data_IF_461108108892
#
_entry.id   IF_461108108892
#
_cell.length_a   1.000
_cell.length_b   1.000
_cell.length_c   1.000
_cell.angle_alpha   90.00
_cell.angle_beta   90.00
_cell.angle_gamma   90.00
#
_symmetry.space_group_name_H-M   'P 1'
#
loop_
_entity.id
_entity.type
_entity.pdbx_description
1 polymer ?
#
# COMPACT_ATOMS: atom_id res chain seq x y z
N UNK A 1 -41.58 -72.51 -13.92
CA UNK A 1 -39.87 -72.21 -13.92
C UNK A 1 -40.14 -71.19 -15.00
N UNK A 2 -40.26 -70.15 -14.94
CA UNK A 2 -38.94 -69.18 -14.62
C UNK A 2 -39.70 -67.69 -14.45
N UNK A 3 -39.37 -66.97 -12.94
CA UNK A 3 -38.55 -65.90 -12.82
C UNK A 3 -39.57 -64.09 -13.42
N UNK A 4 -40.17 -63.65 -12.48
CA UNK A 4 -40.32 -61.95 -12.89
C UNK A 4 -39.41 -61.65 -12.51
N UNK A 5 -39.67 -60.22 -13.62
CA UNK A 5 -39.22 -58.96 -12.99
C UNK A 5 -39.78 -57.68 -13.13
N UNK A 6 -39.72 -57.30 -11.81
CA UNK A 6 -40.89 -55.91 -11.73
C UNK A 6 -39.86 -54.66 -12.38
N UNK A 7 -40.25 -53.40 -12.92
CA UNK A 7 -39.74 -52.39 -13.09
C UNK A 7 -40.57 -51.38 -12.87
N UNK A 8 -39.96 -51.12 -11.80
CA UNK A 8 -40.40 -49.36 -11.05
C UNK A 8 -39.90 -48.41 -12.15
N UNK A 9 -41.38 -47.87 -12.45
CA UNK A 9 -41.21 -46.75 -13.16
C UNK A 9 -41.14 -45.39 -11.83
N UNK A 10 -40.24 -45.01 -11.32
CA UNK A 10 -40.20 -43.38 -10.54
C UNK A 10 -40.89 -42.55 -11.26
N UNK A 11 -41.82 -41.77 -10.90
CA UNK A 11 -42.29 -40.63 -11.14
C UNK A 11 -41.82 -39.40 -10.66
N UNK A 12 -41.20 -38.71 -11.66
CA UNK A 12 -40.48 -37.43 -11.93
C UNK A 12 -41.31 -36.72 -11.87
N UNK A 13 -41.71 -35.69 -10.91
CA UNK A 13 -42.83 -34.83 -10.48
C UNK A 13 -41.64 -33.51 -10.78
N UNK A 14 -41.79 -32.50 -11.68
CA UNK A 14 -41.28 -31.40 -12.51
C UNK A 14 -41.85 -30.47 -11.56
N UNK A 15 -41.51 -29.81 -10.48
CA UNK A 15 -41.90 -28.45 -9.72
C UNK A 15 -41.03 -27.36 -10.61
N UNK A 16 -41.81 -27.12 -12.13
CA UNK A 16 -41.27 -26.16 -12.78
C UNK A 16 -41.83 -24.76 -11.70
N UNK A 17 -41.38 -24.35 -10.73
CA UNK A 17 -40.87 -23.08 -10.34
C UNK A 17 -41.12 -22.24 -11.26
N UNK A 18 -41.55 -21.50 -11.81
CA UNK A 18 -41.63 -20.41 -13.21
C UNK A 18 -41.71 -19.00 -11.84
N UNK A 19 -40.66 -18.59 -11.94
CA UNK A 19 -39.94 -17.29 -11.11
C UNK A 19 -40.90 -16.13 -11.60
N UNK A 20 -42.08 -15.74 -11.97
CA UNK A 20 -42.98 -14.62 -11.96
C UNK A 20 -42.97 -13.80 -10.68
N UNK A 21 -41.65 -13.49 -10.39
CA UNK A 21 -41.47 -12.24 -9.09
C UNK A 21 -42.34 -10.84 -9.98
N UNK A 22 -43.55 -10.80 -8.72
CA UNK A 22 -44.29 -9.47 -9.62
C UNK A 22 -44.10 -8.10 -9.47
N UNK A 23 -43.61 -7.84 -10.30
CA UNK A 23 -43.17 -6.25 -10.43
C UNK A 23 -44.78 -5.58 -10.14
N UNK A 24 -44.93 -5.49 -9.25
CA UNK A 24 -45.58 -4.02 -8.35
C UNK A 24 -44.44 -3.34 -7.40
N UNK A 25 -44.11 -2.36 -7.66
CA UNK A 25 -43.05 -1.18 -6.96
C UNK A 25 -44.32 -0.81 -5.86
N UNK A 26 -44.04 -1.34 -4.78
CA UNK A 26 -44.85 -1.05 -3.21
C UNK A 26 -43.99 0.38 -3.21
N UNK A 27 -45.16 1.52 -3.12
CA UNK A 27 -45.12 2.76 -2.94
C UNK A 27 -44.19 2.63 -1.72
N UNK A 28 -44.25 2.20 -1.20
CA UNK A 28 -42.99 2.43 0.61
C UNK A 28 -41.84 1.45 0.11
N UNK A 29 -41.50 1.22 -1.12
CA UNK A 29 -39.96 0.61 -1.17
C UNK A 29 -39.13 1.75 -2.25
N UNK A 30 -38.14 1.84 -2.66
CA UNK A 30 -37.24 2.58 -3.72
C UNK A 30 -36.47 1.97 -4.46
N UNK A 31 -36.12 1.69 -5.25
CA UNK A 31 -35.11 0.30 -5.99
C UNK A 31 -33.80 1.22 -5.81
N UNK A 32 -32.81 1.00 -5.62
CA UNK A 32 -31.06 1.52 -5.28
C UNK A 32 -30.04 0.41 -6.36
N UNK A 33 -29.77 0.95 -7.30
CA UNK A 33 -28.46 0.94 -8.12
C UNK A 33 -27.17 1.16 -7.74
N UNK A 34 -26.68 0.14 -7.20
CA UNK A 34 -24.46 0.63 -7.53
C UNK A 34 -23.94 0.40 -8.23
N UNK A 35 -23.26 1.33 -9.00
CA UNK A 35 -22.50 1.23 -10.02
C UNK A 35 -20.90 1.75 -9.62
N UNK A 36 -20.11 0.16 -9.69
CA UNK A 36 -18.92 0.64 -9.23
C UNK A 36 -18.00 0.55 -10.80
N UNK A 37 -17.18 1.81 -10.15
CA UNK A 37 -15.41 2.29 -11.43
C UNK A 37 -14.48 2.46 -10.76
N UNK A 38 -13.68 1.87 -11.00
CA UNK A 38 -12.18 2.11 -10.70
C UNK A 38 -11.61 3.50 -10.84
N UNK A 39 -10.38 4.11 -10.36
CA UNK A 39 -9.65 5.61 -10.62
C UNK A 39 -9.60 5.51 -12.09
N UNK A 40 -9.34 4.47 -13.01
CA UNK A 40 -9.22 4.83 -14.67
C UNK A 40 -10.29 4.52 -15.25
N UNK A 41 -11.85 4.63 -14.26
CA UNK A 41 -12.95 4.76 -15.02
C UNK A 41 -13.48 3.59 -15.20
N UNK A 42 -12.44 2.16 -15.08
CA UNK A 42 -12.67 0.79 -15.23
C UNK A 42 -13.95 0.44 -15.06
N UNK A 43 -14.92 -0.76 -14.97
CA UNK A 43 -16.24 -1.33 -14.82
C UNK A 43 -15.36 -2.52 -13.89
N UNK A 44 -15.94 -2.10 -12.21
CA UNK A 44 -15.37 -3.23 -11.59
C UNK A 44 -16.44 -4.44 -10.98
N UNK A 45 -16.55 -5.74 -11.67
CA UNK A 45 -17.23 -6.98 -11.81
C UNK A 45 -16.76 -7.64 -10.41
N UNK A 46 -17.58 -7.96 -9.55
CA UNK A 46 -17.32 -8.91 -8.37
C UNK A 46 -17.48 -8.41 -7.20
N UNK A 47 -17.69 -6.82 -6.55
CA UNK A 47 -16.99 -5.91 -5.64
C UNK A 47 -18.60 -6.29 -4.97
N UNK A 48 -18.20 -6.79 -3.77
CA UNK A 48 -19.04 -6.76 -2.44
C UNK A 48 -19.24 -5.75 -1.45
N UNK A 49 -20.18 -5.09 -1.47
CA UNK A 49 -20.79 -3.78 -0.97
C UNK A 49 -22.16 -4.51 0.64
N UNK A 50 -21.73 -4.02 1.65
CA UNK A 50 -23.13 -4.51 2.58
C UNK A 50 -23.53 -2.94 2.78
N UNK A 51 -24.96 -3.04 3.14
CA UNK A 51 -25.95 -2.29 3.12
C UNK A 51 -26.46 -1.97 4.51
N UNK A 52 -25.80 -0.89 5.46
CA UNK A 52 -26.88 -0.89 6.66
C UNK A 52 -28.17 -0.10 7.07
N UNK A 53 -28.71 -0.28 7.85
CA UNK A 53 -29.91 0.74 8.00
C UNK A 53 -29.26 1.53 9.21
N UNK A 54 -29.24 2.37 9.07
CA UNK A 54 -28.38 3.81 9.44
C UNK A 54 -29.25 4.78 10.48
N UNK A 55 -30.38 4.65 10.38
CA UNK A 55 -31.71 5.50 10.40
C UNK A 55 -31.51 5.89 11.98
N UNK A 56 -31.23 5.19 12.81
CA UNK A 56 -30.93 5.45 14.07
C UNK A 56 -29.45 5.93 14.89
N UNK A 57 -29.14 6.15 14.01
CA UNK A 57 -27.54 6.83 14.00
C UNK A 57 -27.96 8.26 13.72
N UNK A 58 -28.59 8.73 12.45
CA UNK A 58 -28.88 9.41 12.01
C UNK A 58 -29.45 10.83 13.15
N UNK A 59 -28.71 11.98 12.74
CA UNK A 59 -28.77 13.29 13.66
C UNK A 59 -28.97 14.52 13.26
N UNK A 60 -28.47 14.48 11.72
CA UNK A 60 -29.21 15.18 10.88
C UNK A 60 -27.51 15.94 9.95
N UNK A 61 -26.32 15.62 11.07
CA UNK A 61 -24.94 16.34 10.58
C UNK A 61 -24.01 14.82 10.31
N UNK A 62 -24.37 13.88 10.46
CA UNK A 62 -23.26 12.79 10.52
C UNK A 62 -22.60 12.64 8.96
N UNK A 63 -21.13 12.24 8.67
CA UNK A 63 -20.86 11.51 7.62
C UNK A 63 -20.99 10.65 7.43
N UNK A 64 -21.13 9.97 6.24
CA UNK A 64 -20.86 8.43 6.02
C UNK A 64 -20.06 7.68 6.68
N UNK A 65 -18.32 8.14 6.79
CA UNK A 65 -17.17 7.89 7.09
C UNK A 65 -17.19 7.78 9.01
N UNK A 66 -17.76 8.86 9.67
CA UNK A 66 -18.30 8.50 10.86
C UNK A 66 -19.21 7.29 11.02
N UNK A 67 -20.34 6.94 10.61
CA UNK A 67 -21.26 6.11 10.40
C UNK A 67 -20.88 4.79 10.01
N UNK A 68 -19.87 4.64 9.26
CA UNK A 68 -18.71 3.21 8.81
C UNK A 68 -18.00 2.68 10.20
N UNK A 69 -17.62 3.69 11.32
CA UNK A 69 -17.22 3.55 12.29
C UNK A 69 -18.27 2.86 13.18
N UNK A 70 -19.94 2.79 13.35
CA UNK A 70 -20.61 2.89 13.98
C UNK A 70 -21.72 1.28 13.75
N UNK A 71 -21.41 1.67 12.33
CA UNK A 71 -22.04 -0.14 11.89
C UNK A 71 -21.90 -1.53 12.58
N UNK A 72 -22.35 -2.35 12.08
CA UNK A 72 -22.52 -3.60 12.79
C UNK A 72 -23.03 -4.29 12.02
N UNK A 73 -22.58 -6.11 12.25
CA UNK A 73 -23.55 -6.86 11.59
C UNK A 73 -25.51 -6.82 11.96
N UNK A 74 -25.77 -6.31 12.83
CA UNK A 74 -27.05 -6.55 13.33
C UNK A 74 -28.30 -5.55 12.93
N UNK A 75 -27.36 -4.36 12.10
CA UNK A 75 -27.79 -3.31 11.43
C UNK A 75 -27.83 -3.73 10.17
N UNK A 76 -27.19 -4.60 9.58
CA UNK A 76 -27.33 -5.19 7.95
C UNK A 76 -28.63 -5.26 7.52
N UNK A 77 -28.53 -5.03 6.17
CA UNK A 77 -30.14 -5.04 5.39
C UNK A 77 -29.75 -5.70 4.21
N UNK A 78 -28.33 -5.29 3.78
CA UNK A 78 -28.46 -6.34 2.80
C UNK A 78 -26.87 -6.47 2.46
N UNK A 79 -26.45 -7.79 1.38
CA UNK A 79 -25.32 -7.56 0.79
C UNK A 79 -25.06 -7.52 -0.50
N UNK A 80 -24.33 -7.13 -1.17
CA UNK A 80 -24.43 -7.13 -3.12
C UNK A 80 -23.28 -7.20 -3.50
N UNK A 81 -22.84 -8.10 -4.57
CA UNK A 81 -22.15 -8.41 -5.95
C UNK A 81 -22.48 -8.06 -6.98
N UNK A 82 -21.23 -7.01 -7.38
CA UNK A 82 -21.46 -6.30 -8.44
C UNK A 82 -21.30 -7.07 -9.71
N UNK A 83 -21.88 -6.80 -10.72
CA UNK A 83 -22.18 -8.28 -11.86
C UNK A 83 -20.94 -7.88 -13.13
N UNK A 84 -20.90 -8.02 -14.23
CA UNK A 84 -19.83 -7.74 -15.44
C UNK A 84 -20.05 -6.49 -15.84
N UNK A 85 -21.15 -5.80 -15.29
CA UNK A 85 -21.19 -4.39 -15.74
C UNK A 85 -20.93 -3.41 -14.21
N UNK A 86 -20.51 -4.33 -13.52
CA UNK A 86 -20.18 -3.09 -12.28
C UNK A 86 -21.90 -2.91 -11.40
N UNK A 87 -22.68 -3.59 -11.77
CA UNK A 87 -23.79 -3.44 -11.10
C UNK A 87 -24.53 -3.99 -10.09
N UNK A 88 -25.20 -3.55 -9.04
CA UNK A 88 -25.64 -4.35 -7.96
C UNK A 88 -26.88 -3.62 -7.74
N UNK A 89 -27.78 -4.38 -7.44
CA UNK A 89 -29.20 -3.77 -6.96
C UNK A 89 -30.16 -4.42 -5.80
N UNK A 90 -30.07 -3.21 -4.98
CA UNK A 90 -31.35 -3.79 -3.85
C UNK A 90 -32.95 -2.93 -3.79
N UNK A 91 -33.79 -3.39 -3.33
CA UNK A 91 -34.94 -2.78 -2.58
C UNK A 91 -34.52 -2.60 -1.47
N UNK A 92 -35.14 -0.84 -1.05
CA UNK A 92 -35.28 -0.07 0.35
C UNK A 92 -36.29 0.10 0.68
N UNK A 93 -36.52 -0.07 2.02
CA UNK A 93 -38.04 1.06 2.55
C UNK A 93 -37.93 2.19 2.83
N UNK A 94 -38.69 2.98 2.11
CA UNK A 94 -38.54 4.38 2.27
C UNK A 94 -39.03 4.81 3.64
N UNK A 95 -38.80 4.09 4.69
CA UNK A 95 -39.36 4.56 6.31
C UNK A 95 -38.65 3.51 7.06
N UNK A 96 -38.19 3.97 8.23
CA UNK A 96 -38.21 2.73 9.29
C UNK A 96 -39.07 3.78 10.38
N UNK A 97 -39.49 2.89 11.13
CA UNK A 97 -40.33 3.79 12.21
C UNK A 97 -41.18 4.86 11.78
N UNK A 98 -41.63 5.34 10.59
CA UNK A 98 -42.22 6.31 10.17
C UNK A 98 -41.44 7.52 10.40
N UNK A 99 -39.88 7.11 9.96
CA UNK A 99 -38.88 8.23 9.99
C UNK A 99 -38.25 8.02 8.44
N UNK A 100 -37.95 9.12 8.11
CA UNK A 100 -36.99 8.67 6.38
C UNK A 100 -36.02 7.71 7.00
N UNK A 101 -35.78 6.90 6.00
CA UNK A 101 -35.04 5.88 6.49
C UNK A 101 -33.84 6.07 5.90
N UNK A 102 -32.27 6.06 6.51
CA UNK A 102 -30.96 6.56 6.06
C UNK A 102 -30.35 4.86 6.13
N UNK A 103 -29.77 4.69 4.75
CA UNK A 103 -28.77 3.74 4.29
C UNK A 103 -27.44 4.16 4.19
N UNK A 104 -26.82 3.37 4.75
CA UNK A 104 -24.75 3.29 4.75
C UNK A 104 -24.59 2.01 3.42
N UNK A 105 -24.15 2.51 2.82
CA UNK A 105 -23.65 1.70 1.61
C UNK A 105 -21.86 1.65 1.62
N UNK A 106 -21.19 0.02 2.17
CA UNK A 106 -19.69 0.19 2.16
C UNK A 106 -19.37 -0.87 1.48
N UNK A 107 -18.05 -0.50 0.96
CA UNK A 107 -17.80 -1.74 0.31
C UNK A 107 -16.85 -2.59 1.11
N UNK A 108 -16.98 -4.14 1.08
CA UNK A 108 -16.05 -4.70 2.19
C UNK A 108 -14.57 -4.85 1.20
N UNK A 109 -13.73 -4.85 1.81
CA UNK A 109 -12.21 -4.85 1.89
C UNK A 109 -11.64 -6.16 2.56
N UNK A 110 -10.82 -6.79 1.38
CA UNK A 110 -10.55 -7.88 1.63
C UNK A 110 -9.61 -7.91 0.95
N UNK A 111 -7.73 -8.24 1.60
CA UNK A 111 -6.87 -8.30 0.84
C UNK A 111 -5.73 -7.10 0.48
N UNK A 112 -5.13 -7.20 -0.47
CA UNK A 112 -4.16 -6.26 -1.20
C UNK A 112 -4.67 -5.49 -1.72
N UNK A 113 -5.58 -4.68 -1.31
CA UNK A 113 -6.40 -3.70 -2.33
C UNK A 113 -5.72 -2.39 -2.67
N UNK A 114 -5.54 -2.16 -3.91
CA UNK A 114 -4.86 -1.05 -4.77
C UNK A 114 -6.12 0.69 -4.61
N UNK A 115 -7.17 0.17 -4.68
CA UNK A 115 -8.35 1.10 -4.66
C UNK A 115 -9.48 0.57 -3.55
N UNK A 116 -9.84 1.23 -3.04
CA UNK A 116 -11.18 1.37 -2.85
C UNK A 116 -12.69 2.66 -3.20
N UNK A 117 -13.75 1.68 -2.93
CA UNK A 117 -15.03 2.99 -2.70
C UNK A 117 -15.27 3.47 -1.74
N UNK A 118 -15.47 5.11 -1.77
CA UNK A 118 -16.04 5.74 -1.15
C UNK A 118 -17.39 5.45 -0.23
N UNK A 119 -17.69 5.37 0.72
CA UNK A 119 -18.81 4.99 1.50
C UNK A 119 -19.85 5.90 0.98
N UNK A 120 -21.22 5.48 0.97
CA UNK A 120 -21.97 6.10 0.66
C UNK A 120 -23.15 6.68 1.96
N UNK A 121 -23.90 7.63 1.94
CA UNK A 121 -24.38 7.35 2.69
C UNK A 121 -25.95 8.14 2.01
N UNK A 122 -27.13 7.45 1.44
CA UNK A 122 -28.68 7.78 1.19
C UNK A 122 -29.41 7.64 2.06
N UNK A 123 -30.07 9.17 2.08
CA UNK A 123 -31.74 9.07 2.95
C UNK A 123 -32.96 8.83 1.78
N UNK A 124 -33.66 7.97 2.55
CA UNK A 124 -35.23 8.08 1.75
C UNK A 124 -36.05 8.27 2.50
N UNK A 125 -37.30 8.42 1.77
CA UNK A 125 -37.41 8.65 0.05
C UNK A 125 -36.78 10.05 -0.40
N UNK A 126 -36.02 9.62 -1.52
CA UNK A 126 -35.41 10.23 -2.27
C UNK A 126 -36.40 11.02 -3.52
N UNK A 127 -36.41 12.34 -3.40
CA UNK A 127 -36.62 13.14 -4.31
C UNK A 127 -35.96 14.00 -5.42
N UNK A 128 -36.53 14.01 -6.86
CA UNK A 128 -35.99 14.87 -7.79
C UNK A 128 -35.81 16.10 -7.88
N UNK A 129 -35.25 17.07 -8.42
CA UNK A 129 -35.32 18.20 -8.63
C UNK A 129 -36.62 19.12 -8.37
N UNK A 130 -37.75 18.51 -8.84
CA UNK A 130 -39.10 19.05 -8.87
C UNK A 130 -39.87 18.94 -7.59
N UNK A 131 -38.83 18.40 -6.87
CA UNK A 131 -39.80 17.45 -5.56
C UNK A 131 -40.37 16.77 -5.88
N UNK A 132 -40.41 15.66 -6.39
CA UNK A 132 -41.08 14.57 -6.68
C UNK A 132 -40.41 13.46 -6.15
N UNK A 133 -41.11 12.34 -5.70
CA UNK A 133 -40.61 11.02 -4.71
C UNK A 133 -40.13 10.16 -6.27
N UNK A 134 -39.03 9.84 -5.86
CA UNK A 134 -38.34 8.82 -6.90
C UNK A 134 -38.23 7.18 -6.73
N UNK A 135 -38.84 6.40 -7.09
CA UNK A 135 -38.90 4.79 -6.95
C UNK A 135 -37.56 4.39 -7.68
N UNK A 136 -36.68 5.57 -7.68
CA UNK A 136 -34.91 4.75 -8.62
C UNK A 136 -34.15 5.25 -8.15
N UNK A 137 -33.26 4.89 -7.37
CA UNK A 137 -31.56 5.70 -7.66
C UNK A 137 -31.02 5.03 -7.63
N UNK A 138 -29.73 5.74 -8.78
CA UNK A 138 -28.90 5.30 -9.20
C UNK A 138 -27.63 5.92 -8.15
N UNK A 139 -26.66 4.77 -7.41
CA UNK A 139 -25.53 5.70 -6.90
C UNK A 139 -24.07 5.28 -7.67
N UNK A 140 -23.26 6.37 -7.24
CA UNK A 140 -21.51 5.89 -8.30
C UNK A 140 -20.81 6.14 -7.18
N UNK A 141 -20.49 5.10 -6.25
CA UNK A 141 -19.09 5.22 -5.05
C UNK A 141 -18.08 5.84 -5.72
N UNK A 142 -17.38 6.67 -5.38
CA UNK A 142 -16.25 7.43 -5.95
C UNK A 142 -14.78 6.15 -5.22
N UNK A 143 -14.16 5.80 -6.56
CA UNK A 143 -12.78 5.30 -6.23
C UNK A 143 -11.94 6.32 -5.67
N UNK A 144 -11.06 5.69 -4.69
CA UNK A 144 -9.94 6.53 -4.57
C UNK A 144 -8.76 5.49 -3.80
N UNK A 145 -7.36 5.95 -4.06
CA UNK A 145 -6.34 4.93 -4.06
C UNK A 145 -6.19 4.61 -2.53
N UNK A 146 -6.15 3.32 -2.57
CA UNK A 146 -5.53 2.61 -1.18
C UNK A 146 -4.24 2.12 -1.44
N UNK A 147 -3.34 2.59 -2.62
CA UNK A 147 -1.95 2.13 -2.34
C UNK A 147 -1.03 3.46 -2.98
N UNK A 148 0.19 3.74 -1.76
CA UNK A 148 0.94 5.20 -1.79
C UNK A 148 2.20 4.93 -1.41
N UNK A 149 3.20 5.93 -2.11
CA UNK A 149 4.41 5.61 -1.88
C UNK A 149 4.71 5.99 -0.83
N UNK A 150 5.56 5.30 0.53
CA UNK A 150 6.30 5.22 0.98
C UNK A 150 7.57 6.54 1.36
N UNK A 151 7.67 6.86 2.49
CA UNK A 151 8.99 7.48 2.73
C UNK A 151 9.35 8.03 4.08
N UNK A 152 10.63 7.94 4.51
CA UNK A 152 11.51 8.18 5.99
C UNK A 152 12.72 9.06 5.85
N UNK A 153 13.69 9.34 6.86
CA UNK A 153 14.84 10.19 6.43
C UNK A 153 15.65 8.87 7.37
N UNK A 154 17.14 9.30 6.84
CA UNK A 154 18.12 8.50 7.40
C UNK A 154 19.22 9.74 7.98
N UNK A 155 19.27 9.46 8.92
CA UNK A 155 20.31 10.23 9.84
C UNK A 155 21.67 9.79 10.60
N UNK A 156 22.56 10.32 10.89
CA UNK A 156 23.42 9.86 11.34
C UNK A 156 23.54 10.12 12.93
N UNK A 157 23.83 9.48 13.64
CA UNK A 157 23.81 10.05 15.38
C UNK A 157 25.42 10.14 15.27
N UNK A 158 25.80 11.20 16.77
CA UNK A 158 27.40 11.12 16.82
C UNK A 158 27.14 10.16 18.05
N UNK A 159 28.10 9.01 17.95
CA UNK A 159 28.06 8.10 19.04
C UNK A 159 28.94 8.94 20.25
N UNK A 160 29.44 9.47 20.19
CA UNK A 160 30.01 10.46 21.22
C UNK A 160 29.45 11.36 22.49
N UNK A 161 28.28 12.09 21.32
CA UNK A 161 27.17 13.14 22.19
C UNK A 161 25.83 12.39 22.15
N UNK A 162 25.29 11.52 21.49
CA UNK A 162 23.93 11.37 20.79
C UNK A 162 23.45 12.61 20.07
N UNK A 163 23.89 13.45 19.30
CA UNK A 163 23.38 14.84 18.46
C UNK A 163 23.15 14.03 16.96
N UNK A 164 22.37 14.62 16.59
CA UNK A 164 21.83 14.96 14.93
C UNK A 164 22.91 15.08 14.67
N UNK A 165 23.40 14.22 13.73
CA UNK A 165 24.54 14.99 12.44
C UNK A 165 23.93 15.02 11.21
N UNK A 166 22.89 14.76 10.71
CA UNK A 166 22.52 15.47 9.81
C UNK A 166 21.58 14.04 8.80
N UNK A 167 21.72 14.11 7.34
CA UNK A 167 21.08 13.55 6.71
C UNK A 167 22.57 12.51 6.03
N UNK A 168 22.59 10.87 6.23
CA UNK A 168 23.08 10.13 5.59
C UNK A 168 22.74 9.70 4.14
N UNK A 169 23.56 9.58 3.66
CA UNK A 169 23.53 9.50 1.79
C UNK A 169 23.93 7.90 1.81
N UNK A 170 23.65 6.87 1.28
CA UNK A 170 23.89 5.74 0.88
C UNK A 170 23.69 4.53 1.59
N UNK A 171 22.71 4.31 2.85
CA UNK A 171 21.54 3.94 3.25
C UNK A 171 21.01 2.63 2.83
N UNK A 172 20.91 1.33 3.18
CA UNK A 172 20.48 0.50 1.91
C UNK A 172 18.81 -0.17 2.78
N UNK A 173 18.17 -0.30 2.20
CA UNK A 173 16.83 -0.95 2.76
C UNK A 173 16.15 -1.99 1.92
N UNK A 174 15.87 -3.37 2.30
CA UNK A 174 14.71 -4.05 1.69
C UNK A 174 13.40 -4.04 2.28
N UNK A 175 12.60 -3.79 1.76
CA UNK A 175 11.17 -4.12 2.02
C UNK A 175 10.47 -5.68 2.38
N UNK A 176 9.50 -5.53 3.45
CA UNK A 176 9.53 -6.86 4.06
C UNK A 176 7.87 -6.71 4.48
N UNK A 177 7.57 -7.81 4.25
CA UNK A 177 5.86 -7.75 5.32
C UNK A 177 5.56 -9.13 5.72
N UNK A 178 4.80 -9.16 6.39
CA UNK A 178 4.34 -10.05 7.35
C UNK A 178 2.89 -11.14 6.60
N UNK A 179 2.70 -11.99 6.32
CA UNK A 179 1.85 -12.65 5.35
C UNK A 179 1.46 -14.53 6.06
N UNK A 180 0.70 -14.11 7.52
CA UNK A 180 0.44 -15.16 8.18
C UNK A 180 1.76 -15.64 9.23
N UNK A 181 2.21 -17.12 8.91
CA UNK A 181 3.15 -16.93 9.53
C UNK A 181 4.66 -17.06 8.44
N UNK A 182 4.79 -15.95 7.52
CA UNK A 182 6.05 -16.14 6.50
C UNK A 182 6.40 -14.73 6.16
N UNK A 183 7.41 -14.36 6.45
CA UNK A 183 7.78 -12.97 6.15
C UNK A 183 8.07 -13.01 4.53
N UNK A 184 7.58 -12.16 3.96
CA UNK A 184 7.66 -11.94 2.71
C UNK A 184 8.45 -10.71 2.00
N UNK A 185 9.71 -10.77 1.37
CA UNK A 185 10.23 -9.58 0.84
C UNK A 185 10.22 -8.99 -0.71
N UNK A 186 9.78 -8.34 -0.91
CA UNK A 186 10.21 -7.88 -2.30
C UNK A 186 11.24 -8.01 -2.96
N UNK A 187 10.81 -8.23 -4.41
CA UNK A 187 11.99 -8.94 -5.41
C UNK A 187 11.19 -8.18 -6.68
N UNK A 188 12.87 -7.47 -7.51
CA UNK A 188 12.26 -7.20 -9.10
C UNK A 188 12.59 -8.92 -9.52
N UNK A 189 11.25 -9.09 -10.34
CA UNK A 189 11.21 -10.33 -10.68
C UNK A 189 12.32 -9.78 -12.34
N UNK A 190 12.49 -10.93 -13.38
CA UNK A 190 13.20 -11.12 -14.52
C UNK A 190 12.77 -10.11 -15.60
N UNK A 191 11.54 -9.74 -15.66
CA UNK A 191 10.85 -9.30 -16.58
C UNK A 191 10.69 -7.54 -16.09
N UNK A 192 11.50 -7.01 -14.54
CA UNK A 192 11.42 -5.93 -13.86
C UNK A 192 10.11 -5.26 -13.38
N UNK A 193 9.65 -6.45 -13.05
CA UNK A 193 8.03 -6.74 -12.34
C UNK A 193 8.40 -6.49 -10.75
N UNK A 194 7.67 -6.09 -9.67
CA UNK A 194 7.98 -6.16 -8.61
C UNK A 194 6.80 -6.83 -7.89
N UNK A 195 7.64 -7.89 -7.64
CA UNK A 195 6.84 -9.14 -6.71
C UNK A 195 7.59 -9.56 -4.89
N UNK A 196 6.20 -10.72 -4.49
CA UNK A 196 6.94 -11.15 -3.28
C UNK A 196 7.52 -12.64 -2.71
N UNK A 197 8.38 -12.83 -2.32
CA UNK A 197 9.30 -13.91 -2.31
C UNK A 197 9.48 -14.10 -0.67
N UNK A 198 9.50 -15.43 -0.62
CA UNK A 198 10.19 -15.41 1.28
C UNK A 198 11.54 -15.90 1.12
N UNK A 199 11.94 -15.63 -0.02
CA UNK A 199 13.69 -15.71 -0.36
C UNK A 199 14.43 -14.66 -0.18
N UNK A 200 15.23 -14.05 0.95
CA UNK A 200 16.00 -13.16 0.69
C UNK A 200 17.31 -13.75 1.18
N UNK A 201 17.76 -14.79 0.83
CA UNK A 201 19.41 -14.78 1.29
C UNK A 201 20.13 -14.93 0.20
N UNK A 202 21.35 -14.55 -0.32
CA UNK A 202 22.18 -14.62 -1.35
C UNK A 202 22.69 -16.28 -1.55
N UNK A 203 22.94 -16.40 -2.49
CA UNK A 203 23.70 -17.81 -2.45
C UNK A 203 25.37 -17.40 -1.97
N UNK A 204 25.11 -17.68 -0.73
CA UNK A 204 26.36 -17.60 0.55
C UNK A 204 27.13 -18.97 0.14
N UNK A 205 28.61 -18.79 0.65
CA UNK A 205 29.58 -20.15 0.76
C UNK A 205 29.07 -20.72 1.84
N UNK A 206 28.92 -22.34 2.16
CA UNK A 206 28.46 -22.95 3.23
C UNK A 206 29.22 -22.49 4.22
N UNK A 207 30.56 -22.26 4.29
CA UNK A 207 31.06 -22.03 5.34
C UNK A 207 30.75 -20.76 6.18
N UNK A 208 30.10 -19.54 5.51
CA UNK A 208 29.54 -18.18 5.93
C UNK A 208 28.00 -18.81 6.32
N UNK A 209 27.50 -19.65 5.76
CA UNK A 209 26.39 -20.05 6.11
C UNK A 209 25.90 -20.27 7.79
N UNK A 210 26.86 -21.36 7.81
CA UNK A 210 27.14 -21.86 8.92
C UNK A 210 27.29 -20.86 9.96
N UNK A 211 28.33 -20.11 9.70
CA UNK A 211 28.66 -19.19 11.19
C UNK A 211 27.85 -17.95 11.52
N UNK A 212 27.27 -17.59 10.32
CA UNK A 212 26.20 -16.24 10.65
C UNK A 212 25.01 -16.58 10.85
N UNK A 213 24.44 -17.71 10.45
CA UNK A 213 23.09 -18.14 10.74
C UNK A 213 21.99 -18.20 10.03
N UNK A 214 21.03 -18.01 9.86
CA UNK A 214 19.42 -18.31 8.84
C UNK A 214 18.19 -17.46 9.50
N UNK A 215 18.80 -16.84 10.27
CA UNK A 215 18.11 -14.88 10.45
C UNK A 215 18.43 -14.10 9.45
N UNK A 216 17.17 -12.71 9.18
CA UNK A 216 17.74 -11.82 8.50
C UNK A 216 18.97 -11.05 8.66
N UNK A 217 18.63 -10.76 10.16
CA UNK A 217 19.87 -9.98 11.09
C UNK A 217 21.39 -10.77 10.99
N UNK A 218 21.21 -11.90 11.29
CA UNK A 218 22.81 -12.30 10.42
C UNK A 218 23.42 -12.15 9.45
N UNK A 219 22.68 -11.60 8.48
CA UNK A 219 23.28 -11.79 7.08
C UNK A 219 23.19 -9.65 6.81
N UNK A 220 23.02 -8.50 7.86
CA UNK A 220 22.70 -7.42 7.90
C UNK A 220 24.50 -7.06 7.99
N UNK A 221 25.06 -5.91 7.40
CA UNK A 221 26.15 -5.06 7.17
C UNK A 221 26.62 -5.41 5.84
N UNK A 222 26.00 -5.92 5.01
CA UNK A 222 26.56 -6.08 3.43
C UNK A 222 25.32 -6.35 2.32
N UNK A 223 24.87 -5.70 1.26
CA UNK A 223 23.77 -5.84 0.49
C UNK A 223 24.06 -7.59 0.14
N UNK A 224 25.45 -7.58 -0.81
CA UNK A 224 25.86 -9.11 -1.17
C UNK A 224 25.42 -9.86 -0.32
N UNK A 225 25.55 -9.71 0.92
CA UNK A 225 24.74 -11.34 1.60
C UNK A 225 23.40 -11.28 1.19
N UNK A 226 22.94 -10.70 0.39
CA UNK A 226 21.41 -10.81 0.26
C UNK A 226 20.66 -11.30 -1.73
N UNK A 227 19.47 -11.81 -1.76
CA UNK A 227 19.26 -12.15 -2.83
C UNK A 227 19.73 -11.04 -3.82
N UNK A 228 20.55 -11.23 -5.05
CA UNK A 228 20.27 -9.72 -5.69
C UNK A 228 19.06 -9.60 -6.67
N UNK A 229 18.13 -10.27 -6.36
CA UNK A 229 16.80 -10.26 -6.68
C UNK A 229 16.05 -9.25 -6.21
N UNK A 230 15.74 -9.26 -4.81
CA UNK A 230 15.62 -8.18 -3.98
C UNK A 230 15.80 -6.55 -4.45
N UNK A 231 14.46 -6.23 -4.39
CA UNK A 231 14.14 -4.55 -4.56
C UNK A 231 14.91 -3.93 -3.35
N UNK A 232 16.07 -2.98 -3.46
CA UNK A 232 17.03 -2.15 -2.39
C UNK A 232 16.66 -0.57 -2.97
N UNK A 233 16.19 -0.41 -1.51
CA UNK A 233 16.09 0.99 -1.52
C UNK A 233 16.96 2.04 -0.76
N UNK A 234 17.64 2.98 -1.62
CA UNK A 234 18.57 3.55 -1.15
C UNK A 234 18.52 5.12 -0.85
N UNK A 235 18.95 5.05 0.38
CA UNK A 235 18.75 6.83 0.66
C UNK A 235 19.52 8.02 -0.13
N UNK A 236 19.20 8.68 -0.35
CA UNK A 236 19.59 9.85 -1.09
C UNK A 236 20.00 10.76 -0.22
N UNK A 237 20.46 12.08 -1.18
CA UNK A 237 21.84 12.79 -0.88
C UNK A 237 20.86 13.67 0.55
N UNK A 238 19.94 13.58 0.76
CA UNK A 238 18.78 14.21 1.45
C UNK A 238 18.65 13.19 2.50
N UNK A 239 18.88 11.99 2.47
CA UNK A 239 18.62 11.02 3.62
C UNK A 239 17.55 10.51 3.40
N UNK A 240 16.77 10.22 1.83
CA UNK A 240 15.30 10.27 2.05
C UNK A 240 15.38 8.91 1.05
N UNK A 241 14.96 7.76 2.29
CA UNK A 241 14.92 6.63 1.50
C UNK A 241 12.84 6.49 1.26
N UNK A 242 12.94 6.70 0.08
CA UNK A 242 11.63 5.92 -0.86
C UNK A 242 11.37 4.43 -1.61
N UNK A 243 9.98 4.55 -1.40
CA UNK A 243 9.37 3.51 -2.93
C UNK A 243 9.55 3.62 -3.68
N UNK A 244 9.61 5.17 -4.26
CA UNK A 244 9.65 6.10 -5.42
C UNK A 244 8.05 5.91 -6.11
N UNK A 245 8.34 5.68 -7.43
CA UNK A 245 7.24 5.09 -8.33
C UNK A 245 6.07 3.99 -7.84
N UNK A 246 7.18 2.97 -6.48
CA UNK A 246 6.32 1.92 -6.60
C UNK A 246 5.24 2.12 -5.28
N UNK A 247 3.87 2.16 -5.56
CA UNK A 247 3.24 2.28 -4.47
C UNK A 247 2.47 0.58 -3.46
N UNK A 248 3.00 0.82 -2.19
CA UNK A 248 2.14 0.15 -1.26
C UNK A 248 0.66 0.16 -1.19
N UNK A 249 0.60 -0.86 -1.58
CA UNK A 249 -1.40 -1.26 -1.43
C UNK A 249 -1.89 -0.72 0.53
N UNK A 250 -2.76 -0.78 1.10
CA UNK A 250 -3.33 -1.10 2.47
C UNK A 250 -2.81 -1.95 3.07
N UNK A 251 -1.87 -1.88 4.18
CA UNK A 251 -1.50 -2.52 5.17
C UNK A 251 -0.18 -2.04 5.78
N UNK A 252 0.52 -3.03 6.18
CA UNK A 252 1.92 -3.36 7.47
C UNK A 252 3.27 -3.81 6.46
N UNK A 253 4.01 -2.99 6.34
CA UNK A 253 5.59 -3.05 5.76
C UNK A 253 6.34 -2.76 6.58
N UNK A 254 7.49 -3.44 6.40
CA UNK A 254 8.67 -2.99 7.05
C UNK A 254 10.21 -2.89 6.08
N UNK A 255 10.42 -1.70 6.60
CA UNK A 255 12.39 -1.67 5.77
C UNK A 255 13.12 -1.74 6.71
N UNK A 256 13.98 -2.87 6.14
CA UNK A 256 14.90 -3.17 7.34
C UNK A 256 16.53 -2.92 6.55
N UNK A 257 17.15 -2.19 7.68
CA UNK A 257 18.40 -2.16 6.83
C UNK A 257 19.45 -2.87 6.69
N UNK A 258 19.99 -3.05 5.07
CA UNK A 258 20.41 -4.48 5.08
C UNK A 258 22.21 -3.88 5.20
N UNK A 259 22.45 -2.07 4.71
CA UNK A 259 23.85 -2.13 4.51
C UNK A 259 24.06 -0.63 4.78
N UNK A 260 24.73 -0.41 6.13
CA UNK A 260 24.85 1.36 6.41
C UNK A 260 25.65 2.05 5.42
N UNK A 261 25.93 2.93 5.72
CA UNK A 261 27.00 4.31 4.97
C UNK A 261 28.11 3.80 5.72
N UNK A 262 29.02 4.69 4.65
CA UNK A 262 30.60 4.79 5.30
C UNK A 262 30.61 5.19 6.32
N UNK A 263 31.58 4.39 7.31
CA UNK A 263 31.79 5.25 8.69
C UNK A 263 30.46 5.30 9.65
N UNK A 264 29.23 4.44 9.46
CA UNK A 264 28.32 3.94 10.34
C UNK A 264 28.26 2.79 10.51
N UNK A 265 27.56 2.84 11.37
CA UNK A 265 27.42 1.39 12.07
C UNK A 265 25.51 1.28 11.81
N UNK A 266 24.78 0.12 11.47
CA UNK A 266 23.69 -0.38 11.48
C UNK A 266 23.37 -0.80 13.33
N UNK A 267 22.29 -0.33 14.09
CA UNK A 267 22.37 -0.22 15.40
C UNK A 267 21.85 -1.71 15.43
N UNK A 268 22.74 -2.51 15.97
CA UNK A 268 22.38 -3.90 16.39
C UNK A 268 21.35 -4.32 16.74
N UNK A 269 20.85 -3.81 18.18
CA UNK A 269 19.81 -3.41 18.69
C UNK A 269 18.18 -3.01 18.42
N UNK A 270 18.51 -2.46 17.54
CA UNK A 270 17.27 -2.71 15.74
C UNK A 270 16.67 -3.54 15.82
N UNK A 271 16.13 -4.27 16.51
CA UNK A 271 15.33 -5.87 16.06
C UNK A 271 14.15 -5.44 15.49
N UNK A 272 13.50 -3.99 14.79
CA UNK A 272 12.60 -3.92 14.39
C UNK A 272 12.33 -3.79 12.75
N UNK A 273 13.48 -2.79 12.33
CA UNK A 273 13.70 -2.06 11.10
C UNK A 273 12.52 -0.61 11.15
N UNK A 274 12.42 -0.32 10.19
CA UNK A 274 11.25 0.80 9.87
C UNK A 274 10.05 0.10 9.68
N UNK A 275 9.34 0.38 9.95
CA UNK A 275 7.74 -0.07 10.02
C UNK A 275 6.71 0.84 9.58
N UNK A 276 5.99 0.68 8.31
CA UNK A 276 5.42 1.70 7.94
C UNK A 276 4.27 1.04 7.52
N UNK A 277 3.08 1.45 7.83
CA UNK A 277 1.35 1.55 8.30
C UNK A 277 0.75 2.39 6.73
N UNK A 278 0.35 1.70 6.08
CA UNK A 278 -0.11 2.36 5.04
C UNK A 278 -1.94 2.26 5.11
N UNK A 279 -2.68 3.26 5.54
CA UNK A 279 -3.89 3.42 5.89
C UNK A 279 -4.75 2.74 5.01
N UNK A 280 -6.03 1.82 4.92
CA UNK A 280 -7.09 1.41 4.49
C UNK A 280 -8.52 2.53 4.15
N UNK A 281 -8.07 3.88 5.03
CA UNK A 281 -8.75 5.25 5.18
C UNK A 281 -8.32 6.04 4.04
N UNK A 282 -8.71 6.57 3.38
CA UNK A 282 -7.98 7.81 2.52
C UNK A 282 -7.68 8.90 3.41
N UNK A 283 -8.25 9.42 4.27
CA UNK A 283 -8.02 10.79 4.97
C UNK A 283 -7.27 10.36 6.13
N UNK A 284 -6.49 9.40 6.37
CA UNK A 284 -5.87 8.93 7.82
C UNK A 284 -4.55 9.20 6.24
N UNK A 285 -3.53 9.45 7.78
CA UNK A 285 -2.21 9.53 7.50
C UNK A 285 -1.21 8.13 7.07
N UNK A 286 -0.14 8.09 6.32
CA UNK A 286 1.12 7.03 6.77
C UNK A 286 1.50 7.25 8.02
N UNK A 287 2.07 6.23 8.81
CA UNK A 287 2.05 6.00 10.03
C UNK A 287 3.62 5.33 9.42
N UNK A 288 4.91 5.73 10.21
CA UNK A 288 6.34 5.40 10.72
C UNK A 288 6.00 4.90 11.89
N UNK A 289 6.70 3.38 12.20
CA UNK A 289 6.93 3.76 13.55
C UNK A 289 8.20 2.59 13.80
N UNK A 290 9.47 3.71 14.35
CA UNK A 290 10.13 3.71 14.75
C UNK A 290 10.31 2.85 16.42
N UNK A 291 11.89 2.39 16.28
CA UNK A 291 12.03 1.82 17.75
C UNK A 291 13.13 2.76 17.85
N UNK A 292 13.30 3.24 19.65
CA UNK A 292 14.01 4.15 20.07
C UNK A 292 14.67 3.58 21.04
N UNK A 293 16.13 4.34 21.66
CA UNK A 293 17.27 4.05 22.21
C UNK A 293 16.50 3.48 23.66
N UNK A 294 15.40 3.30 24.19
CA UNK A 294 14.73 2.37 25.29
C UNK A 294 14.18 1.60 25.02
N UNK A 295 14.10 1.23 23.84
CA UNK A 295 12.84 -0.43 23.33
C UNK A 295 11.65 -0.20 22.75
N UNK A 296 11.74 1.48 23.08
CA UNK A 296 9.95 1.90 22.93
C UNK A 296 9.47 2.57 21.32
N UNK A 297 8.18 1.84 20.95
CA UNK A 297 8.15 2.69 19.53
C UNK A 297 7.21 3.75 19.76
N UNK A 298 8.04 4.39 18.80
CA UNK A 298 7.68 6.08 18.17
C UNK A 298 6.80 5.96 16.87
N UNK A 299 6.12 6.83 16.84
CA UNK A 299 4.86 6.50 15.76
C UNK A 299 5.41 8.14 15.29
N UNK A 300 5.51 8.75 14.01
CA UNK A 300 5.51 9.24 12.93
C UNK A 300 4.62 9.76 12.20
N UNK A 301 4.48 10.92 11.33
CA UNK A 301 4.42 10.76 9.64
C UNK A 301 5.85 10.93 9.12
N UNK A 302 5.27 10.66 7.79
CA UNK A 302 6.26 10.46 6.71
C UNK A 302 7.57 11.89 6.80
N UNK A 303 7.13 12.45 6.94
CA UNK A 303 7.73 14.25 6.66
C UNK A 303 8.47 13.88 8.15
N UNK A 304 8.21 13.56 9.32
CA UNK A 304 8.93 13.89 10.34
C UNK A 304 9.97 12.48 10.69
N UNK A 305 9.80 11.27 10.06
CA UNK A 305 9.73 10.45 10.80
C UNK A 305 11.33 10.34 10.28
N UNK A 306 12.26 9.91 11.62
CA UNK A 306 14.19 10.28 11.19
C UNK A 306 14.69 8.50 11.65
N UNK A 307 15.44 7.92 11.05
CA UNK A 307 16.04 6.53 11.26
C UNK A 307 17.62 7.10 11.27
N UNK A 308 18.24 6.43 12.29
CA UNK A 308 19.46 6.79 12.54
C UNK A 308 20.54 5.62 12.58
N UNK A 309 21.48 5.86 12.75
CA UNK A 309 22.40 5.04 12.64
C UNK A 309 23.91 5.89 13.55
N UNK A 310 24.60 5.00 14.08
CA UNK A 310 25.50 5.87 15.06
C UNK A 310 27.06 5.88 14.19
N UNK A 311 27.69 6.83 14.18
CA UNK A 311 28.93 6.72 14.12
C UNK A 311 30.35 6.09 14.89
N UNK A 312 31.16 5.56 14.03
CA UNK A 312 31.68 4.58 14.36
C UNK A 312 32.49 4.19 15.58
N UNK A 313 32.61 5.34 16.48
CA UNK A 313 33.56 5.23 17.91
C UNK A 313 32.43 5.48 18.80
N UNK A 314 31.45 4.67 19.61
CA UNK A 314 31.21 4.79 20.60
C UNK A 314 32.14 5.11 21.76
N UNK A 315 32.36 6.03 22.99
CA UNK A 315 33.04 6.09 23.97
C UNK A 315 32.86 4.66 24.76
N UNK A 316 34.70 4.27 24.58
CA UNK A 316 34.60 3.08 25.48
C UNK A 316 34.14 3.31 27.04
N UNK A 317 32.76 2.58 27.13
CA UNK A 317 32.30 3.21 28.58
C UNK A 317 32.92 2.55 29.49
N UNK A 318 34.38 3.43 29.94
CA UNK A 318 34.92 3.49 31.19
C UNK A 318 34.12 3.32 32.60
N UNK A 319 33.78 1.76 32.71
CA UNK A 319 32.91 1.51 33.90
C UNK A 319 33.01 0.14 34.34
N UNK A 320 34.29 -0.25 34.89
CA UNK A 320 34.39 -0.79 36.19
C UNK A 320 33.60 -1.82 36.40
N UNK A 321 33.29 -3.04 36.01
CA UNK A 321 33.46 -3.98 37.27
C UNK A 321 35.22 -5.31 37.71
N UNK A 322 35.92 -4.94 38.16
CA UNK A 322 36.32 -5.57 38.51
C UNK A 322 36.17 -6.98 38.87
N UNK A 323 36.37 -8.15 38.26
CA UNK A 323 36.47 -9.18 38.83
C UNK A 323 37.50 -10.03 39.01
N UNK A 324 37.78 -10.34 40.15
CA UNK A 324 39.36 -10.72 40.60
C UNK A 324 39.79 -12.64 39.45
N UNK A 325 40.76 -11.73 38.85
CA UNK A 325 41.34 -12.77 38.23
C UNK A 325 41.38 -14.19 38.92
N UNK A 326 40.73 -15.61 38.33
CA UNK A 326 41.14 -16.99 39.26
C UNK A 326 42.70 -17.38 38.30
N UNK A 327 43.34 -16.99 39.30
CA UNK A 327 44.52 -18.05 39.15
C UNK A 327 44.75 -19.42 38.13
N UNK A 328 44.85 -19.69 37.40
CA UNK A 328 44.93 -20.98 36.45
C UNK A 328 45.82 -20.87 35.70
N UNK A 329 47.48 -21.13 36.15
CA UNK A 329 48.63 -21.40 35.84
C UNK A 329 48.45 -22.63 33.90
N UNK A 330 48.26 -21.54 32.86
CA UNK A 330 48.38 -22.23 31.96
C UNK A 330 49.93 -22.66 31.60
N UNK A 331 50.10 -23.95 30.88
CA UNK A 331 51.05 -24.22 31.13
C UNK A 331 52.11 -23.45 29.70
N UNK A 332 52.99 -24.02 29.58
CA UNK A 332 54.20 -22.91 28.71
C UNK A 332 53.98 -23.50 26.83
N UNK A 333 53.62 -22.55 26.55
CA UNK A 333 53.53 -23.17 25.11
C UNK A 333 55.18 -22.95 24.63
N UNK A 334 55.70 -23.39 24.14
CA UNK A 334 57.22 -23.88 23.01
C UNK A 334 57.24 -22.97 22.24
N UNK A 335 58.42 -21.95 21.98
CA UNK A 335 59.08 -21.28 21.05
C UNK A 335 58.50 -22.36 19.88
N UNK A 336 58.04 -21.51 18.65
CA UNK A 336 58.03 -20.97 17.04
C UNK A 336 58.61 -20.23 16.76
N UNK A 337 59.53 -20.00 16.39
CA UNK A 337 60.96 -18.90 15.98
C UNK A 337 60.25 -18.17 14.35
N UNK A 338 59.68 -16.98 14.17
CA UNK A 338 59.05 -16.53 13.25
C UNK A 338 60.16 -15.60 12.69
N UNK A 339 61.12 -15.98 11.52
CA UNK A 339 61.92 -14.83 10.63
C UNK A 339 61.20 -12.85 10.28
N UNK A 340 62.07 -12.18 10.38
CA UNK A 340 61.43 -11.09 10.29
C UNK A 340 61.01 -10.28 8.92
N UNK A 341 59.98 -9.51 9.07
CA UNK A 341 59.35 -8.30 8.06
C UNK A 341 60.49 -7.46 7.40
N UNK A 342 60.78 -7.83 6.23
CA UNK A 342 61.09 -6.37 5.13
C UNK A 342 60.34 -5.28 4.92
N UNK A 343 60.91 -4.50 5.17
CA UNK A 343 59.93 -2.98 4.90
C UNK A 343 60.56 -3.15 3.57
N UNK A 344 59.57 -2.30 2.96
CA UNK A 344 59.54 -1.33 1.71
C UNK A 344 58.42 -0.19 1.58
N UNK A 345 58.88 0.96 2.10
CA UNK A 345 58.00 2.05 1.78
C UNK A 345 58.43 2.72 0.37
N UNK A 346 57.46 3.60 -0.16
CA UNK A 346 57.24 4.62 -0.80
C UNK A 346 56.36 5.14 -2.34
N UNK A 347 55.88 5.96 -2.25
CA UNK A 347 54.40 5.96 -3.34
C UNK A 347 54.93 6.59 -4.44
N UNK A 348 54.06 6.57 -5.70
CA UNK A 348 53.74 7.68 -6.53
C UNK A 348 52.38 8.32 -6.58
N UNK A 349 52.73 9.49 -6.10
CA UNK A 349 52.45 10.30 -6.60
C UNK A 349 51.21 11.21 -7.61
N UNK A 350 50.60 12.65 -6.75
CA UNK A 350 49.57 13.16 -7.39
C UNK A 350 49.70 13.02 -9.27
N UNK A 351 48.79 13.67 -10.26
CA UNK A 351 48.60 14.26 -11.25
C UNK A 351 47.21 15.66 -11.11
N UNK A 352 47.81 16.72 -11.18
CA UNK A 352 46.72 17.46 -11.47
C UNK A 352 45.76 17.81 -12.58
N UNK A 353 44.53 18.21 -12.59
CA UNK A 353 44.03 19.19 -13.41
C UNK A 353 42.87 18.23 -14.28
N UNK A 354 41.72 18.91 -13.80
CA UNK A 354 41.15 20.11 -14.79
C UNK A 354 39.91 20.61 -14.29
N UNK A 355 39.94 22.13 -14.18
CA UNK A 355 38.62 22.90 -14.25
C UNK A 355 37.96 23.13 -15.28
N UNK A 356 36.32 22.48 -15.35
CA UNK A 356 35.93 23.48 -16.01
C UNK A 356 34.71 23.47 -15.02
N UNK A 357 34.25 24.39 -14.34
CA UNK A 357 32.94 25.68 -14.21
C UNK A 357 32.06 25.52 -14.94
N UNK A 358 30.17 24.88 -15.40
CA UNK A 358 29.05 25.67 -15.67
C UNK A 358 28.49 26.58 -14.84
N UNK A 359 27.96 27.70 -15.17
CA UNK A 359 27.31 28.57 -14.99
C UNK A 359 26.19 28.41 -14.35
N UNK A 360 25.80 29.38 -13.10
CA UNK A 360 24.98 29.27 -12.51
C UNK A 360 23.31 29.87 -13.86
N UNK A 361 22.09 29.67 -13.87
CA UNK A 361 21.02 30.82 -15.05
C UNK A 361 20.09 31.33 -13.95
N UNK A 362 20.48 31.52 -13.26
CA UNK A 362 19.02 32.10 -12.34
C UNK A 362 17.65 32.62 -13.47
N UNK A 363 16.69 31.82 -13.07
CA UNK A 363 15.48 32.43 -14.02
C UNK A 363 14.27 32.36 -12.63
N UNK A 364 14.48 33.43 -12.12
CA UNK A 364 12.65 33.58 -11.38
C UNK A 364 11.38 33.67 -11.97
N UNK A 365 10.64 32.85 -12.20
CA UNK A 365 9.36 33.18 -12.68
C UNK A 365 8.14 32.11 -12.16
N UNK A 366 6.67 32.92 -12.16
CA UNK A 366 6.00 32.48 -10.93
C UNK A 366 5.05 31.09 -11.94
N UNK A 367 4.83 30.09 -11.38
CA UNK A 367 4.22 29.43 -12.04
C UNK A 367 2.49 29.05 -11.17
N UNK A 368 1.65 30.02 -12.10
CA UNK A 368 0.49 29.96 -12.56
C UNK A 368 0.08 28.48 -12.46
N UNK A 369 -1.22 28.28 -11.56
CA UNK A 369 -2.03 26.95 -11.79
C UNK A 369 -3.24 27.25 -12.84
N UNK A 370 -2.31 26.60 -14.10
CA UNK A 370 -3.68 25.57 -14.88
C UNK A 370 -3.05 24.35 -15.73
N UNK A 371 -4.01 23.31 -15.71
CA UNK A 371 -3.27 22.31 -16.26
C UNK A 371 -3.92 22.53 -18.04
N UNK A 372 -2.60 21.46 -18.51
CA UNK A 372 -1.80 21.79 -19.60
C UNK A 372 -3.31 20.61 -20.54
N UNK A 373 -4.18 20.68 -21.34
CA UNK A 373 -4.81 19.54 -21.93
C UNK A 373 -4.58 19.62 -23.54
N UNK A 374 -3.27 19.25 -23.53
CA UNK A 374 -3.34 18.25 -24.83
C UNK A 374 -3.85 16.96 -24.82
N UNK A 375 -4.37 17.08 -25.97
CA UNK A 375 -4.90 15.63 -27.07
C UNK A 375 -6.60 14.81 -26.84
N UNK A 376 -7.30 15.87 -25.98
CA UNK A 376 -8.87 15.16 -25.63
C UNK A 376 -9.78 16.53 -26.42
N UNK A 377 -9.36 17.69 -27.22
CA UNK A 377 -10.15 18.02 -28.13
C UNK A 377 -9.85 18.25 -29.30
N UNK A 378 -9.32 16.91 -29.89
CA UNK A 378 -9.06 16.57 -31.26
C UNK A 378 -10.26 15.18 -31.70
N UNK A 379 -10.44 15.09 -30.71
CA UNK A 379 -11.34 13.45 -30.76
C UNK A 379 -12.85 13.82 -30.75
N UNK A 380 -13.20 15.02 -29.88
CA UNK A 380 -14.54 15.90 -30.08
C UNK A 380 -15.15 16.82 -31.13
N UNK A 381 -14.38 17.05 -31.51
CA UNK A 381 -13.92 17.91 -33.19
C UNK A 381 -14.41 17.31 -34.24
N UNK A 382 -13.92 15.99 -34.14
CA UNK A 382 -14.32 14.73 -35.51
C UNK A 382 -15.50 14.22 -34.73
N UNK A 383 -16.55 13.92 -33.89
CA UNK A 383 -17.23 13.44 -33.69
C UNK A 383 -18.55 14.67 -33.93
N UNK A 384 -18.35 15.77 -33.87
CA UNK A 384 -18.90 16.82 -34.17
C UNK A 384 -19.61 16.50 -35.62
N UNK A 385 -18.24 17.09 -36.47
CA UNK A 385 -18.38 16.83 -37.86
C UNK A 385 -18.97 15.98 -38.24
N UNK A 386 -18.40 15.34 -38.22
CA UNK A 386 -19.79 13.97 -38.54
C UNK A 386 -21.67 14.17 -38.44
N UNK A 387 -21.61 14.16 -37.19
CA UNK A 387 -23.23 14.58 -37.37
C UNK A 387 -23.62 15.99 -37.64
N UNK A 388 -22.59 16.97 -38.15
CA UNK A 388 -22.92 17.93 -38.86
C UNK A 388 -23.35 17.54 -40.19
N UNK A 389 -22.47 16.63 -41.13
CA UNK A 389 -22.83 16.34 -42.35
C UNK A 389 -23.88 15.14 -42.60
N UNK A 390 -24.39 13.99 -41.59
CA UNK A 390 -25.21 13.50 -41.38
C UNK A 390 -26.62 14.11 -41.37
N UNK A 391 -26.39 15.12 -40.34
CA UNK A 391 -28.02 16.07 -40.40
C UNK A 391 -28.18 16.75 -41.24
N UNK A 392 -27.03 17.35 -41.81
CA UNK A 392 -26.83 18.22 -43.42
C UNK A 392 -27.99 17.30 -44.62
N UNK A 393 -27.53 15.65 -44.51
CA UNK A 393 -27.93 14.93 -45.62
C UNK A 393 -29.23 14.95 -45.65
N UNK A 394 -29.52 14.56 -44.12
CA UNK A 394 -31.41 13.88 -43.95
C UNK A 394 -31.97 15.41 -44.28
N UNK A 395 -31.27 16.71 -44.33
CA UNK A 395 -32.09 17.76 -44.37
C UNK A 395 -32.07 18.15 -45.69
N UNK A 396 -31.15 17.59 -46.76
CA UNK A 396 -31.28 17.45 -47.85
C UNK A 396 -32.28 16.54 -48.99
N UNK A 397 -32.65 15.60 -48.30
CA UNK A 397 -33.31 14.22 -48.49
C UNK A 397 -35.26 15.08 -48.91
N UNK A 398 -35.18 15.62 -47.51
CA UNK A 398 -36.53 16.89 -47.15
C UNK A 398 -37.06 17.58 -47.97
N UNK A 399 -35.80 18.40 -49.03
CA UNK A 399 -36.61 19.20 -49.80
C UNK A 399 -36.86 18.37 -51.00
N UNK A 400 -36.68 17.31 -51.82
CA UNK A 400 -37.44 16.99 -52.51
C UNK A 400 -38.00 15.71 -52.44
N UNK A 401 -38.80 16.61 -51.66
CA UNK A 401 -40.35 15.64 -51.73
C UNK A 401 -40.80 17.06 -51.43
#
# INVERSE_FOLDING_TARGET
MKRMKKIWVIGLFFTLSLFFGNLFAKADTTEVTVFTKSLAGEVMSGVKMTVYDVTDFLTGEETAEELEKLVTPEVEVATLITDENGRATVQLENLNDRRSAGYLFTQEKSGNVTEALQSVLLTLPAHNEEGRQVSRVELYPKAYPLAYSAHFYKHGLSGATFEDIGALEGAIFVLSKDEGNRTLYLEESTDGNLTWTDEFKGEMDPFWAELLGDTFNDYAGSKENFNQSLAFFTSDTNGRVSTGDYKLPAGTYMFREVEAPEDFRILFDDFGGVEVTIPENPNEEILISIMDENGDIQTFSEDEAIYYNTDGELPETEGEEDSPEDDRELPPIEDETIPPKQDENTPPKLADTYNETPRMVNEDEPRGFLPDTGELGSILLCISGVFMCFLYFISREKKKK
#
